data_IF_976326646022
#
_entry.id   IF_976326646022
#
_cell.length_a   1.000
_cell.length_b   1.000
_cell.length_c   1.000
_cell.angle_alpha   90.00
_cell.angle_beta   90.00
_cell.angle_gamma   90.00
#
_symmetry.space_group_name_H-M   'P 1'
#
loop_
_entity.id
_entity.type
_entity.pdbx_description
1 polymer ?
#
# COMPACT_ATOMS: atom_id res chain seq x y z
N UNK A 1 85.97 -22.78 36.26
CA UNK A 1 83.87 -22.86 37.03
C UNK A 1 83.32 -22.61 36.20
N UNK A 2 82.11 -23.01 36.16
CA UNK A 2 80.62 -22.68 35.61
C UNK A 2 80.11 -22.09 34.60
N UNK A 3 80.41 -23.15 33.64
CA UNK A 3 78.99 -22.83 33.11
C UNK A 3 77.71 -22.29 32.87
N UNK A 4 77.37 -21.22 31.87
CA UNK A 4 75.74 -21.49 31.36
C UNK A 4 75.72 -21.13 29.87
N UNK A 5 75.06 -21.62 28.93
CA UNK A 5 74.01 -21.98 27.79
C UNK A 5 73.18 -21.14 28.04
N UNK A 6 72.26 -20.24 27.07
CA UNK A 6 70.95 -20.50 26.48
C UNK A 6 71.03 -19.90 24.84
N UNK A 7 70.81 -20.10 24.14
CA UNK A 7 69.70 -20.83 23.20
C UNK A 7 68.70 -19.93 23.02
N UNK A 8 67.80 -19.49 21.31
CA UNK A 8 66.52 -19.94 20.82
C UNK A 8 66.23 -17.74 20.51
N UNK A 9 65.78 -17.91 19.71
CA UNK A 9 65.12 -18.61 18.46
C UNK A 9 64.66 -17.27 17.48
N UNK A 10 64.94 -18.09 16.02
CA UNK A 10 64.40 -16.89 14.89
C UNK A 10 62.85 -17.22 14.57
N UNK A 11 62.18 -16.51 14.78
CA UNK A 11 61.12 -16.46 14.50
C UNK A 11 60.18 -15.01 12.95
N UNK A 12 60.17 -15.71 12.32
CA UNK A 12 59.97 -15.14 11.09
C UNK A 12 58.40 -14.94 10.89
N UNK A 13 57.80 -13.46 10.54
CA UNK A 13 56.59 -13.39 10.79
C UNK A 13 55.76 -13.21 9.68
N UNK A 14 55.47 -14.12 9.02
CA UNK A 14 54.66 -14.27 7.67
C UNK A 14 53.54 -13.14 8.07
N UNK A 15 53.20 -12.39 7.93
CA UNK A 15 51.57 -11.77 7.63
C UNK A 15 50.58 -12.58 6.33
N UNK A 16 49.92 -13.13 7.02
CA UNK A 16 49.14 -13.37 6.41
C UNK A 16 48.08 -12.21 6.27
N UNK A 17 47.70 -11.32 5.27
CA UNK A 17 46.85 -10.39 4.92
C UNK A 17 45.36 -11.28 4.58
N UNK A 18 44.75 -11.54 6.13
CA UNK A 18 42.94 -11.96 5.74
C UNK A 18 42.70 -10.86 4.74
N UNK A 19 42.29 -11.19 3.43
CA UNK A 19 41.17 -10.21 2.78
C UNK A 19 40.19 -11.07 3.92
N UNK A 20 39.56 -9.39 4.62
CA UNK A 20 38.32 -10.07 5.10
C UNK A 20 36.81 -9.93 3.81
N UNK A 21 36.72 -10.77 3.22
CA UNK A 21 35.83 -10.64 2.73
C UNK A 21 34.08 -9.60 3.54
N UNK A 22 34.52 -8.57 2.73
CA UNK A 22 33.20 -7.88 2.88
C UNK A 22 31.77 -8.64 3.19
N UNK A 23 31.25 -8.65 3.88
CA UNK A 23 29.63 -9.20 3.32
C UNK A 23 29.10 -7.53 2.30
N UNK A 24 28.81 -8.32 1.51
CA UNK A 24 28.19 -7.04 0.32
C UNK A 24 27.08 -6.79 1.48
N UNK A 25 27.39 -5.46 1.75
CA UNK A 25 25.96 -4.88 3.01
C UNK A 25 25.01 -5.11 1.69
N UNK A 26 24.20 -6.16 2.17
CA UNK A 26 22.77 -6.13 2.09
C UNK A 26 22.27 -5.11 2.63
N UNK A 27 22.44 -4.01 2.37
CA UNK A 27 21.69 -2.71 2.92
C UNK A 27 20.23 -3.47 2.64
N UNK A 28 19.81 -4.04 4.14
CA UNK A 28 18.66 -4.26 4.40
C UNK A 28 17.65 -2.93 4.65
N UNK A 29 16.96 -2.58 2.99
CA UNK A 29 15.91 -1.45 2.68
C UNK A 29 15.05 -2.03 3.84
N UNK A 30 14.56 -1.77 5.20
CA UNK A 30 13.89 -2.32 5.97
C UNK A 30 12.13 -2.29 5.04
N UNK A 31 12.09 -3.61 5.22
CA UNK A 31 10.01 -3.71 4.23
C UNK A 31 9.45 -3.13 5.26
N UNK A 32 9.74 -2.16 6.17
CA UNK A 32 8.77 -0.83 6.71
C UNK A 32 8.00 0.22 6.28
N UNK A 33 8.01 0.05 4.80
CA UNK A 33 7.21 0.71 4.02
C UNK A 33 6.62 0.67 2.51
N UNK A 34 6.71 -1.08 2.18
CA UNK A 34 5.95 -1.39 1.18
C UNK A 34 4.44 -1.61 0.72
N UNK A 35 3.77 -0.90 2.06
CA UNK A 35 2.80 -0.77 1.96
C UNK A 35 1.64 0.66 1.06
N UNK A 36 2.34 2.07 1.74
CA UNK A 36 1.54 2.79 1.19
C UNK A 36 2.51 3.74 1.22
N UNK A 37 3.59 3.97 1.50
CA UNK A 37 4.74 4.76 1.06
C UNK A 37 4.34 5.95 2.40
N UNK A 38 3.81 5.27 3.88
CA UNK A 38 3.58 6.37 4.74
C UNK A 38 2.63 7.02 4.58
N UNK A 39 1.48 6.20 3.45
CA UNK A 39 0.14 7.40 3.21
C UNK A 39 -1.20 5.79 4.35
N UNK A 40 -1.76 6.48 5.10
CA UNK A 40 -2.79 5.83 5.46
C UNK A 40 -4.42 6.25 5.24
N UNK A 41 -5.22 4.90 5.21
CA UNK A 41 -6.04 5.20 4.94
C UNK A 41 -6.92 5.90 6.05
N UNK A 42 -7.55 7.21 5.85
CA UNK A 42 -8.25 7.99 6.74
C UNK A 42 -7.02 9.29 6.50
N UNK A 43 -6.37 9.55 6.43
CA UNK A 43 -5.13 10.90 6.16
C UNK A 43 -5.77 12.12 5.70
N UNK A 44 -5.34 13.13 5.93
CA UNK A 44 -6.15 14.16 5.25
C UNK A 44 -4.73 14.31 4.03
N UNK A 45 -5.47 14.99 2.94
CA UNK A 45 -4.80 16.01 1.57
C UNK A 45 -3.47 16.20 2.24
N UNK A 46 -3.01 17.47 2.95
CA UNK A 46 -1.70 17.72 3.26
C UNK A 46 -0.82 16.62 4.31
N UNK A 47 -1.49 15.85 4.89
CA UNK A 47 -0.71 14.36 5.49
C UNK A 47 -0.17 13.70 4.69
N UNK A 48 -0.84 12.83 3.40
CA UNK A 48 -0.48 12.35 2.40
C UNK A 48 0.57 13.01 1.44
N UNK A 49 0.20 14.29 1.53
CA UNK A 49 1.34 15.21 0.03
C UNK A 49 2.43 15.14 1.10
N UNK A 50 2.51 15.36 2.08
CA UNK A 50 3.97 15.04 3.26
C UNK A 50 4.69 13.72 2.90
N UNK A 51 3.48 12.55 3.26
CA UNK A 51 4.20 11.25 3.03
C UNK A 51 4.87 10.85 1.82
N UNK A 52 3.74 11.28 0.84
CA UNK A 52 4.91 10.95 -0.85
C UNK A 52 5.63 11.92 -0.99
N UNK A 53 5.76 12.94 -0.82
CA UNK A 53 6.60 13.83 -1.04
C UNK A 53 7.98 13.20 -0.43
N UNK A 54 8.10 12.81 1.14
CA UNK A 54 9.34 12.24 1.64
C UNK A 54 9.69 11.37 0.63
N UNK A 55 8.80 10.27 -0.01
CA UNK A 55 9.20 9.12 -0.77
C UNK A 55 9.48 9.58 -2.23
N UNK A 56 9.39 10.60 -2.72
CA UNK A 56 9.67 10.99 -3.97
C UNK A 56 8.43 10.64 -5.00
N UNK A 57 7.06 10.79 -4.34
CA UNK A 57 6.42 10.68 -5.64
C UNK A 57 6.29 12.00 -6.13
N UNK A 58 5.73 12.39 -7.43
CA UNK A 58 5.26 13.18 -8.11
C UNK A 58 4.05 13.72 -8.24
N UNK A 59 3.46 14.97 -8.10
CA UNK A 59 2.06 14.62 -8.43
C UNK A 59 1.99 14.45 -10.22
N UNK A 60 0.81 13.84 -10.29
CA UNK A 60 0.56 13.67 -11.86
C UNK A 60 -0.84 14.53 -12.60
N UNK A 61 -2.20 14.06 -11.81
CA UNK A 61 -3.23 14.83 -11.82
C UNK A 61 -4.13 14.50 -10.90
N UNK A 62 -5.51 15.19 -10.84
CA UNK A 62 -6.78 14.89 -9.78
C UNK A 62 -7.91 14.69 -10.35
N UNK A 63 -8.85 14.52 -9.84
CA UNK A 63 -10.08 14.74 -10.17
C UNK A 63 -11.17 14.87 -9.26
N UNK A 64 -12.39 16.08 -9.36
CA UNK A 64 -12.91 16.55 -7.99
C UNK A 64 -14.44 15.74 -7.79
N UNK A 65 -15.19 15.91 -7.02
CA UNK A 65 -16.09 15.91 -6.53
C UNK A 65 -16.82 17.52 -7.00
N UNK A 66 -17.92 17.26 -7.70
CA UNK A 66 -18.42 18.50 -8.20
C UNK A 66 -19.01 19.24 -6.84
N UNK A 67 -19.14 20.68 -6.40
CA UNK A 67 -20.02 21.09 -5.70
C UNK A 67 -21.22 20.71 -5.66
N UNK A 68 -21.93 20.36 -4.10
CA UNK A 68 -23.18 19.70 -4.24
C UNK A 68 -23.60 19.08 -2.87
N UNK A 69 -25.11 19.59 -2.56
CA UNK A 69 -25.61 19.53 -0.89
C UNK A 69 -24.81 20.36 0.28
N UNK A 70 -24.37 21.41 -0.55
CA UNK A 70 -23.99 22.54 0.69
C UNK A 70 -22.26 21.84 0.74
N UNK A 71 -21.68 21.46 0.36
CA UNK A 71 -20.29 20.94 0.23
C UNK A 71 -20.04 21.52 -0.68
N UNK A 72 -18.79 22.05 -0.62
CA UNK A 72 -18.18 22.49 -1.54
C UNK A 72 -17.14 21.75 -2.72
N UNK A 73 -16.73 22.06 -3.81
CA UNK A 73 -15.66 20.93 -4.47
C UNK A 73 -14.64 20.96 -3.67
N UNK A 74 -14.44 18.95 -3.82
CA UNK A 74 -13.22 18.76 -3.01
C UNK A 74 -12.73 17.33 -3.97
N UNK A 75 -11.06 16.79 -3.86
CA UNK A 75 -10.62 15.85 -4.53
C UNK A 75 -11.60 14.73 -4.23
N UNK A 76 -11.65 14.35 -5.65
CA UNK A 76 -12.18 12.86 -5.82
C UNK A 76 -11.03 11.81 -6.07
N UNK A 77 -10.22 11.95 -6.72
CA UNK A 77 -9.00 11.05 -6.70
C UNK A 77 -7.70 11.75 -6.71
N UNK A 78 -6.80 11.37 -6.99
CA UNK A 78 -5.13 12.38 -7.03
C UNK A 78 -4.24 10.89 -7.07
N UNK A 79 -3.69 11.49 -8.44
CA UNK A 79 -3.02 10.44 -8.80
C UNK A 79 -1.16 11.15 -9.09
N UNK A 80 -0.33 10.30 -8.41
CA UNK A 80 0.93 10.33 -8.69
C UNK A 80 2.12 9.60 -8.95
N UNK A 81 3.35 9.71 -9.79
CA UNK A 81 3.94 8.96 -10.24
C UNK A 81 5.85 9.27 -9.49
N UNK A 82 6.44 8.16 -9.36
CA UNK A 82 7.75 8.02 -9.52
C UNK A 82 8.30 8.21 -10.71
N UNK A 83 9.38 9.02 -11.36
CA UNK A 83 10.35 8.80 -12.16
C UNK A 83 11.34 7.53 -12.53
N UNK A 84 10.45 6.38 -13.18
CA UNK A 84 11.52 5.35 -13.60
C UNK A 84 12.00 5.80 -14.76
N UNK A 85 13.24 5.44 -14.89
CA UNK A 85 14.33 5.10 -16.31
C UNK A 85 13.71 4.66 -17.47
N UNK A 86 12.47 4.11 -17.46
CA UNK A 86 11.56 2.77 -18.32
C UNK A 86 10.23 3.26 -18.78
N UNK A 87 9.73 2.17 -19.73
CA UNK A 87 8.54 3.12 -20.30
C UNK A 87 7.65 2.70 -19.82
N UNK A 88 7.38 2.70 -18.32
CA UNK A 88 6.09 2.30 -17.65
C UNK A 88 6.32 2.97 -16.36
N UNK A 89 5.52 3.98 -15.85
CA UNK A 89 6.33 4.77 -14.39
C UNK A 89 5.37 3.93 -13.39
N UNK A 90 6.19 3.85 -11.97
CA UNK A 90 5.55 3.90 -11.33
C UNK A 90 4.39 4.35 -10.35
N UNK A 91 3.24 3.98 -10.47
CA UNK A 91 2.09 4.76 -10.29
C UNK A 91 1.54 4.44 -8.84
N UNK A 92 0.71 5.84 -8.47
CA UNK A 92 0.11 5.67 -7.36
C UNK A 92 -1.58 6.48 -7.31
N UNK A 93 -2.51 6.17 -7.41
CA UNK A 93 -3.75 6.53 -7.13
C UNK A 93 -4.42 6.36 -5.99
N UNK A 94 -4.62 7.60 -5.49
CA UNK A 94 -6.02 8.29 -3.59
C UNK A 94 -6.91 7.99 -4.21
N UNK A 95 -8.54 7.61 -3.70
CA UNK A 95 -9.54 8.25 -3.62
C UNK A 95 -9.95 8.81 -2.35
N UNK A 96 -10.70 9.82 -2.50
CA UNK A 96 -10.30 10.51 -1.24
C UNK A 96 -12.74 10.76 -1.06
N UNK A 97 -12.60 10.01 0.12
CA UNK A 97 -14.49 10.42 0.66
C UNK A 97 -14.84 11.79 0.60
N UNK A 98 -16.03 11.89 -0.32
CA UNK A 98 -16.49 13.39 -0.61
C UNK A 98 -17.21 14.07 0.10
N UNK A 99 -16.91 13.77 2.15
CA UNK A 99 -17.61 14.39 2.72
C UNK A 99 -16.06 14.64 3.39
N UNK A 100 -15.17 14.23 3.57
CA UNK A 100 -14.49 14.53 5.15
C UNK A 100 -13.01 14.77 3.86
N UNK A 101 -13.28 14.74 2.55
CA UNK A 101 -11.64 15.12 2.10
C UNK A 101 -10.73 14.02 2.51
N UNK A 102 -10.82 12.80 3.06
CA UNK A 102 -9.68 11.86 3.41
C UNK A 102 -9.41 10.83 2.64
N UNK A 103 -8.46 9.90 2.59
CA UNK A 103 -7.75 9.34 1.80
C UNK A 103 -8.86 7.61 2.89
N UNK A 104 -10.12 7.11 1.22
CA UNK A 104 -10.46 5.85 1.27
C UNK A 104 -9.71 4.88 0.43
N UNK A 105 -9.54 4.91 -0.12
CA UNK A 105 -8.94 3.48 -1.23
C UNK A 105 -7.14 4.09 -1.42
N UNK A 106 -6.28 3.34 -1.93
CA UNK A 106 -5.12 3.17 -2.53
C UNK A 106 -4.70 2.52 -3.62
N UNK A 107 -4.21 2.67 -4.41
CA UNK A 107 -3.86 1.88 -5.68
C UNK A 107 -2.22 2.04 -5.60
N UNK A 108 -1.74 1.25 -5.71
CA UNK A 108 -0.53 1.04 -5.68
C UNK A 108 0.78 0.58 -6.73
N UNK A 109 1.20 0.88 -7.74
CA UNK A 109 1.98 0.07 -8.73
C UNK A 109 3.36 0.51 -8.87
N UNK A 110 4.20 -0.52 -8.08
CA UNK A 110 5.57 -0.56 -8.21
C UNK A 110 6.60 -1.38 -8.31
N UNK A 111 7.87 -1.09 -9.40
CA UNK A 111 8.79 -2.21 -9.06
C UNK A 111 10.18 -1.63 -8.16
N UNK A 112 10.49 -2.76 -8.03
CA UNK A 112 11.73 -2.95 -7.14
C UNK A 112 12.95 -3.16 -7.59
N UNK A 113 13.81 -1.83 -7.11
CA UNK A 113 15.26 -1.70 -7.45
C UNK A 113 16.01 -2.84 -6.85
N UNK A 114 15.46 -3.58 -6.01
CA UNK A 114 16.04 -4.40 -5.09
C UNK A 114 15.27 -6.23 -5.11
N UNK A 115 15.50 -6.67 -5.54
CA UNK A 115 14.30 -7.92 -5.25
C UNK A 115 14.08 -8.30 -3.89
N UNK A 116 12.80 -8.72 -3.63
CA UNK A 116 12.22 -8.76 -2.26
C UNK A 116 11.35 -9.87 -2.51
N UNK A 117 11.80 -10.70 -1.02
CA UNK A 117 11.05 -12.84 -0.98
C UNK A 117 9.64 -11.96 -1.16
N UNK A 118 8.98 -13.20 -2.02
CA UNK A 118 7.49 -13.08 -1.76
C UNK A 118 7.03 -13.36 -0.07
N UNK A 119 7.53 -14.10 0.46
CA UNK A 119 7.50 -14.67 1.90
C UNK A 119 7.43 -13.24 2.72
N UNK A 120 8.62 -12.53 2.60
CA UNK A 120 8.51 -11.40 3.77
C UNK A 120 7.56 -10.02 3.08
N UNK A 121 7.25 -10.33 1.97
CA UNK A 121 6.04 -9.61 1.74
C UNK A 121 4.61 -9.68 2.31
N UNK A 122 4.39 -11.38 2.18
CA UNK A 122 3.22 -11.61 2.68
C UNK A 122 3.16 -11.68 3.93
N UNK A 123 4.01 -11.51 4.66
CA UNK A 123 4.17 -11.81 6.49
C UNK A 123 4.13 -10.33 7.06
N UNK A 124 4.35 -9.16 6.28
CA UNK A 124 4.85 -7.67 6.30
C UNK A 124 3.10 -7.60 6.42
N UNK A 125 2.56 -8.34 5.60
CA UNK A 125 0.79 -7.91 5.09
C UNK A 125 0.33 -8.97 6.26
N UNK A 126 0.38 -9.95 6.30
CA UNK A 126 -0.44 -10.67 7.17
C UNK A 126 0.21 -10.73 8.72
N UNK A 127 0.43 -9.81 9.14
CA UNK A 127 1.24 -9.22 10.61
C UNK A 127 0.22 -7.76 10.74
N UNK A 128 -0.59 -7.18 9.71
CA UNK A 128 -0.79 -6.51 10.20
C UNK A 128 -2.95 -6.53 9.52
N UNK A 129 -2.84 -7.10 8.67
CA UNK A 129 -4.25 -7.13 8.16
C UNK A 129 -4.79 -8.90 8.69
N UNK A 130 -4.14 -9.74 9.56
CA UNK A 130 -4.36 -11.29 9.88
C UNK A 130 -3.81 -12.10 8.63
N UNK A 131 -4.92 -13.02 8.93
CA UNK A 131 -4.95 -14.22 8.58
C UNK A 131 -5.50 -13.71 7.08
N UNK A 132 -5.28 -14.19 5.71
CA UNK A 132 -5.30 -13.68 4.43
C UNK A 132 -7.30 -14.67 4.24
N UNK A 133 -7.95 -13.76 3.52
CA UNK A 133 -9.32 -14.69 3.25
C UNK A 133 -9.20 -15.42 2.13
N UNK A 134 -8.35 -15.09 1.09
CA UNK A 134 -8.13 -15.59 -0.07
C UNK A 134 -6.55 -15.73 -0.09
N UNK A 135 -6.17 -16.80 -0.63
CA UNK A 135 -4.42 -16.74 -1.14
C UNK A 135 -4.75 -17.42 -2.95
N UNK A 136 -4.50 -16.85 -3.97
CA UNK A 136 -4.32 -17.46 -5.70
C UNK A 136 -3.06 -17.51 -6.13
N UNK A 137 -2.82 -18.42 -5.88
CA UNK A 137 -1.30 -19.23 -5.95
C UNK A 137 -0.19 -18.53 -5.28
N UNK A 138 1.15 -18.63 -5.64
CA UNK A 138 1.92 -17.68 -4.54
C UNK A 138 1.90 -15.99 -4.94
N UNK A 139 1.33 -15.59 -5.92
CA UNK A 139 1.76 -14.30 -6.26
C UNK A 139 0.57 -13.44 -6.07
N UNK A 140 -1.02 -14.07 -5.36
CA UNK A 140 -2.04 -13.26 -5.39
C UNK A 140 -2.65 -12.93 -4.14
N UNK A 141 -2.67 -12.71 -3.08
CA UNK A 141 -3.27 -12.93 -1.84
C UNK A 141 -4.06 -11.51 -1.44
N UNK A 142 -5.06 -11.62 -0.57
CA UNK A 142 -6.37 -11.09 -0.41
C UNK A 142 -6.60 -11.11 1.45
N UNK A 143 -6.63 -9.85 1.51
CA UNK A 143 -7.72 -9.36 2.95
C UNK A 143 -8.64 -8.86 3.10
N UNK A 144 -9.72 -9.34 3.57
CA UNK A 144 -11.42 -8.88 3.73
C UNK A 144 -12.13 -9.09 4.71
N UNK A 145 -12.41 -7.84 5.39
CA UNK A 145 -13.34 -7.84 6.56
C UNK A 145 -14.61 -7.30 6.52
N UNK A 146 -15.17 -7.88 7.36
CA UNK A 146 -16.84 -7.90 6.57
C UNK A 146 -17.11 -6.58 7.98
N UNK A 147 -18.36 -5.91 7.55
CA UNK A 147 -19.23 -5.16 8.60
C UNK A 147 -19.98 -5.60 9.54
N UNK A 148 -19.82 -5.84 10.80
CA UNK A 148 -20.32 -6.26 12.00
C UNK A 148 -21.88 -6.81 12.03
N UNK A 149 -22.54 -7.98 12.19
CA UNK A 149 -23.71 -8.41 11.60
C UNK A 149 -24.16 -8.44 10.17
N UNK A 150 -23.78 -8.55 8.94
CA UNK A 150 -23.65 -8.94 8.12
C UNK A 150 -23.14 -10.24 7.08
N UNK A 151 -23.77 -10.26 6.58
CA UNK A 151 -23.48 -11.39 5.37
C UNK A 151 -22.76 -11.18 4.22
N UNK A 152 -21.28 -11.40 4.00
CA UNK A 152 -20.68 -11.15 2.90
C UNK A 152 -20.81 -12.76 2.17
N UNK A 153 -21.27 -13.17 1.75
CA UNK A 153 -21.73 -14.45 0.96
C UNK A 153 -21.87 -14.10 -0.77
N UNK A 154 -21.53 -14.08 -1.74
CA UNK A 154 -19.85 -14.70 -1.41
C UNK A 154 -18.74 -13.21 -0.77
N UNK A 155 -17.76 -13.27 0.03
CA UNK A 155 -16.41 -12.87 0.46
C UNK A 155 -15.95 -12.15 -1.04
N UNK A 156 -16.44 -12.68 -2.38
CA UNK A 156 -15.28 -12.24 -3.84
C UNK A 156 -16.36 -10.99 -4.29
N UNK A 157 -16.82 -10.44 -3.70
CA UNK A 157 -17.57 -9.34 -4.17
C UNK A 157 -16.49 -7.78 -3.28
N UNK A 158 -16.25 -8.12 -1.93
CA UNK A 158 -15.56 -7.18 -1.53
C UNK A 158 -14.05 -7.45 -2.20
N UNK A 159 -13.47 -8.87 -2.27
CA UNK A 159 -12.35 -8.47 -2.90
C UNK A 159 -12.45 -8.30 -4.29
N UNK A 160 -13.47 -8.41 -5.20
CA UNK A 160 -13.60 -7.97 -7.06
C UNK A 160 -13.32 -6.67 -6.47
N UNK A 161 -13.56 -5.51 -5.46
CA UNK A 161 -13.79 -4.39 -5.41
C UNK A 161 -12.02 -3.79 -5.29
N UNK A 162 -11.07 -4.32 -4.75
CA UNK A 162 -10.02 -4.06 -4.36
C UNK A 162 -9.04 -5.20 -5.66
N UNK A 163 -9.67 -5.33 -6.60
CA UNK A 163 -9.33 -5.72 -7.95
C UNK A 163 -9.54 -4.85 -8.83
N UNK A 164 -10.83 -3.71 -8.45
CA UNK A 164 -10.94 -2.58 -9.33
C UNK A 164 -10.43 -0.97 -9.01
N UNK A 165 -10.25 -0.73 -9.98
CA UNK A 165 -9.75 1.23 -9.61
C UNK A 165 -11.07 2.09 -10.17
N UNK A 166 -12.32 1.79 -8.90
CA UNK A 166 -13.80 2.05 -9.49
C UNK A 166 -13.49 3.38 -8.43
N UNK A 167 -14.62 4.18 -9.54
CA UNK A 167 -15.53 5.11 -9.02
C UNK A 167 -16.69 4.42 -7.94
N UNK A 168 -15.87 4.37 -7.07
CA UNK A 168 -16.66 3.82 -5.44
C UNK A 168 -18.23 4.14 -5.43
N UNK A 169 -18.18 5.34 -5.85
CA UNK A 169 -19.71 5.98 -4.99
C UNK A 169 -21.25 5.52 -5.74
N UNK A 170 -20.61 4.76 -7.18
CA UNK A 170 -21.84 4.07 -8.13
C UNK A 170 -22.01 3.06 -7.66
N UNK A 171 -21.30 1.99 -7.00
CA UNK A 171 -21.43 1.37 -6.45
C UNK A 171 -21.30 0.57 -5.00
N UNK A 172 -21.95 1.50 -4.34
CA UNK A 172 -21.92 1.24 -2.72
C UNK A 172 -22.94 0.44 -1.98
N UNK A 173 -24.13 0.53 -2.94
CA UNK A 173 -24.94 -0.68 -2.43
C UNK A 173 -24.24 -2.11 -2.37
N UNK A 174 -23.72 -2.05 -3.27
CA UNK A 174 -22.63 -3.66 -4.01
C UNK A 174 -21.95 -3.79 -2.78
N UNK A 175 -21.32 -2.80 -2.28
CA UNK A 175 -20.33 -2.84 -0.85
C UNK A 175 -20.35 -2.48 0.36
N UNK A 176 -21.84 -2.63 0.58
CA UNK A 176 -22.29 -1.89 1.91
C UNK A 176 -22.01 -2.78 2.62
N UNK A 177 -21.51 -3.98 2.75
CA UNK A 177 -21.31 -5.58 3.51
C UNK A 177 -19.99 -5.50 3.84
N UNK A 178 -19.05 -5.09 3.03
CA UNK A 178 -17.88 -4.59 3.16
C UNK A 178 -17.74 -3.56 4.30
N UNK A 179 -16.21 -4.30 5.18
CA UNK A 179 -15.76 -3.28 5.88
C UNK A 179 -14.32 -2.73 5.40
N UNK A 180 -13.12 -3.70 5.19
CA UNK A 180 -12.30 -3.08 4.65
C UNK A 180 -11.75 -4.43 3.53
N UNK A 181 -11.32 -4.17 2.44
CA UNK A 181 -10.61 -5.03 1.72
C UNK A 181 -9.07 -4.62 1.25
N UNK A 182 -8.15 -5.31 1.07
CA UNK A 182 -6.87 -5.43 0.82
C UNK A 182 -6.48 -6.81 -0.03
N UNK A 183 -6.02 -6.34 -1.57
CA UNK A 183 -5.48 -7.12 -2.44
C UNK A 183 -4.24 -6.99 -3.04
N UNK A 184 -2.94 -7.81 -2.61
CA UNK A 184 -1.58 -7.63 -2.72
C UNK A 184 -1.68 -8.65 -4.42
N UNK A 185 -0.93 -8.41 -5.53
CA UNK A 185 -0.61 -8.78 -6.47
C UNK A 185 0.77 -8.62 -7.09
N UNK A 186 1.40 -9.94 -7.29
CA UNK A 186 2.75 -9.72 -7.43
C UNK A 186 3.00 -10.36 -8.86
N UNK A 187 4.52 -10.26 -9.06
CA UNK A 187 4.99 -10.18 -10.48
C UNK A 187 6.51 -11.02 -9.89
N UNK A 188 6.31 -12.74 -10.29
CA UNK A 188 7.95 -13.43 -9.89
C UNK A 188 8.97 -12.63 -10.67
N UNK A 189 10.22 -12.41 -10.20
CA UNK A 189 11.43 -11.98 -11.35
C UNK A 189 11.87 -13.65 -11.68
N UNK A 190 13.01 -13.52 -12.31
CA UNK A 190 13.57 -14.84 -13.23
C UNK A 190 13.83 -15.63 -11.68
N UNK A 191 13.96 -15.96 -10.54
CA UNK A 191 13.87 -16.47 -9.35
C UNK A 191 12.53 -16.29 -9.21
N UNK A 192 11.58 -17.42 -8.99
CA UNK A 192 10.29 -17.28 -8.53
C UNK A 192 10.09 -17.36 -7.47
N UNK A 193 11.18 -17.23 -6.50
CA UNK A 193 10.69 -16.78 -5.01
C UNK A 193 10.85 -15.41 -4.52
N UNK A 194 11.35 -14.42 -5.87
CA UNK A 194 11.67 -13.02 -5.61
C UNK A 194 10.64 -12.37 -6.44
N UNK A 195 10.46 -11.36 -6.07
CA UNK A 195 9.07 -10.63 -6.72
C UNK A 195 9.92 -9.13 -7.32
N UNK A 196 9.36 -8.70 -8.31
CA UNK A 196 10.52 -7.53 -9.21
C UNK A 196 8.86 -6.45 -8.91
N UNK A 197 8.14 -6.93 -9.31
CA UNK A 197 7.02 -6.00 -9.14
C UNK A 197 5.83 -6.19 -8.44
N UNK A 198 4.70 -5.24 -7.47
CA UNK A 198 4.00 -5.24 -6.69
C UNK A 198 2.80 -4.45 -7.40
N UNK A 199 1.40 -4.79 -7.24
CA UNK A 199 0.30 -4.07 -7.51
C UNK A 199 -0.13 -3.95 -6.16
N UNK A 200 -0.88 -3.36 -5.49
CA UNK A 200 -1.34 -2.86 -3.83
C UNK A 200 -2.21 -2.46 -4.07
N UNK A 201 -3.92 -3.08 -4.14
CA UNK A 201 -5.04 -2.22 -3.97
C UNK A 201 -5.45 -2.29 -2.20
N UNK A 202 -5.90 -1.18 -1.86
CA UNK A 202 -6.66 -1.02 -0.60
C UNK A 202 -7.93 -0.02 -0.32
N UNK A 203 -9.24 -0.71 0.19
CA UNK A 203 -10.08 0.03 0.22
C UNK A 203 -10.75 0.36 2.02
N UNK A 204 -10.83 1.47 2.46
CA UNK A 204 -11.85 1.67 3.31
C UNK A 204 -13.19 1.97 3.17
N UNK A 205 -13.63 0.68 3.18
CA UNK A 205 -15.67 0.39 2.53
C UNK A 205 -16.82 0.74 3.78
N UNK A 206 -16.24 0.93 4.91
CA UNK A 206 -16.49 1.32 6.35
C UNK A 206 -17.15 2.41 5.85
N UNK A 207 -16.12 3.56 5.89
CA UNK A 207 -15.26 4.87 5.70
C UNK A 207 -16.62 5.32 4.41
N UNK A 208 -16.37 4.86 3.44
CA UNK A 208 -16.66 5.47 2.17
C UNK A 208 -18.29 5.32 1.88
N UNK A 209 -18.91 4.42 2.70
CA UNK A 209 -20.13 4.12 2.80
C UNK A 209 -21.12 4.83 3.93
N UNK A 210 -20.76 5.04 4.68
CA UNK A 210 -21.18 5.83 5.94
C UNK A 210 -21.18 6.92 5.13
N UNK A 211 -19.96 7.85 4.69
CA UNK A 211 -20.02 9.40 4.39
C UNK A 211 -21.05 9.41 3.38
N UNK A 212 -20.72 8.53 2.48
CA UNK A 212 -21.96 8.85 0.76
C UNK A 212 -23.38 8.39 0.99
N UNK A 213 -23.48 7.87 2.71
CA UNK A 213 -24.96 7.87 2.69
C UNK A 213 -25.34 8.71 3.28
N UNK A 214 -24.46 9.46 4.10
CA UNK A 214 -24.99 11.03 4.79
C UNK A 214 -24.96 12.04 3.50
N UNK A 215 -24.29 11.88 2.44
CA UNK A 215 -24.47 12.98 1.32
C UNK A 215 -26.00 12.80 0.71
N UNK A 216 -25.98 11.00 0.81
CA UNK A 216 -27.22 11.09 -0.18
C UNK A 216 -28.37 11.25 0.49
N UNK A 217 -28.04 11.22 2.01
CA UNK A 217 -29.36 11.72 2.72
C UNK A 217 -29.60 13.27 2.86
N UNK A 218 -28.53 14.30 2.96
CA UNK A 218 -28.33 15.51 2.92
C UNK A 218 -28.94 16.35 1.26
N UNK A 219 -28.51 14.98 0.71
CA UNK A 219 -28.71 15.51 -0.60
C UNK A 219 -30.54 15.39 -1.14
N UNK A 220 -31.24 14.29 -0.51
CA UNK A 220 -32.71 14.09 -0.08
C UNK A 220 -33.41 15.28 0.62
N UNK A 221 -32.86 15.26 1.38
CA UNK A 221 -33.60 16.89 2.15
C UNK A 221 -33.51 17.94 1.98
N UNK A 222 -32.84 18.78 1.17
CA UNK A 222 -32.98 19.63 0.18
C UNK A 222 -33.50 19.31 -0.89
N UNK A 223 -34.14 18.07 -1.81
CA UNK A 223 -35.16 18.08 -2.39
C UNK A 223 -36.08 18.32 -2.35
N UNK A 224 -36.08 17.66 -1.07
CA UNK A 224 -37.60 18.06 -0.15
C UNK A 224 -38.16 19.72 -0.11
N UNK A 225 -37.25 20.12 0.34
CA UNK A 225 -37.24 21.62 0.58
C UNK A 225 -37.49 22.97 -0.76
N UNK A 226 -37.04 21.89 -1.95
CA UNK A 226 -37.44 22.89 -3.01
C UNK A 226 -38.83 22.16 -3.77
N UNK A 227 -39.40 21.25 -3.50
CA UNK A 227 -40.77 20.92 -4.34
C UNK A 227 -42.12 21.48 -3.16
N UNK A 228 -41.22 21.94 -1.87
CA UNK A 228 -42.41 21.87 -1.41
C UNK A 228 -42.73 23.81 -1.34
N UNK A 229 -41.93 24.55 -2.31
CA UNK A 229 -42.53 25.64 -2.00
C UNK A 229 -43.16 26.08 -3.69
#
# INVERSE_FOLDING_TARGET
MKTKLLSSVLSLFVGITSFAVQPAVHAQTTVKNLETEGVKLGDSVADMELALKKEGWVFWRKTNHKAAAGLPERIATAQYKKDGRNLEPDYMMLVFSPVTSRVVALSRSERFNVEITLSDLAKTMSSKYGVPAMTRGATDVSWVEKRAGKDVTPITQCEAAAGLQLNYASNLDTFANCRYAVRLAMSPAAKPQLVWRMTLNMVDFERLYDETLQLKNALKDQAYIKVGN
#
